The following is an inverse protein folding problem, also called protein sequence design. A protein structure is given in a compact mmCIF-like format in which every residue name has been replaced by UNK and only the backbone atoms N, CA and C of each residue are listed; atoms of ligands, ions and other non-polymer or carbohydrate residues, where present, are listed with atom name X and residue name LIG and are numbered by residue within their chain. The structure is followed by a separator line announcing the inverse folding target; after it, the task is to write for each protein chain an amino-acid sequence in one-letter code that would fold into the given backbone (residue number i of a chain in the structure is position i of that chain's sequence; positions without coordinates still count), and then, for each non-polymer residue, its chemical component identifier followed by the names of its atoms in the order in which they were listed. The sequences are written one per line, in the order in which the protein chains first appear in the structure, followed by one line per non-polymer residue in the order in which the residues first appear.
data_IF_277367058867
#
_entry.id   IF_277367058867
#
_cell.length_a   1.000
_cell.length_b   1.000
_cell.length_c   1.000
_cell.angle_alpha   90.00
_cell.angle_beta   90.00
_cell.angle_gamma   90.00
#
_symmetry.space_group_name_H-M   'P 1'
#
loop_
_entity.id
_entity.type
_entity.pdbx_description
1 polymer ?
#
# COMPACT_ATOMS: atom_id res chain seq x y z
N UNK A 1 -6.58 6.23 7.30
CA UNK A 1 -6.89 4.74 8.31
C UNK A 1 -5.98 3.74 7.53
N UNK A 2 -5.82 2.95 8.75
CA UNK A 2 -5.12 1.66 8.13
C UNK A 2 -5.33 1.00 6.76
N UNK A 3 -4.20 0.49 5.98
CA UNK A 3 -4.09 -0.30 4.77
C UNK A 3 -5.11 -1.45 5.32
N UNK A 4 -5.52 -2.37 4.62
CA UNK A 4 -5.95 -3.75 4.81
C UNK A 4 -6.36 -4.56 2.75
N UNK A 5 -6.06 -5.49 2.77
CA UNK A 5 -5.82 -5.76 1.65
C UNK A 5 -7.01 -6.50 1.11
N UNK A 6 -7.67 -6.93 2.49
CA UNK A 6 -9.00 -7.42 1.85
C UNK A 6 -9.96 -6.49 2.12
N UNK A 7 -9.90 -5.27 1.88
CA UNK A 7 -10.91 -4.35 0.69
C UNK A 7 -10.68 -3.70 0.29
N UNK A 8 -10.04 -4.06 -0.82
CA UNK A 8 -9.66 -4.26 -1.74
C UNK A 8 -11.17 -4.32 -2.75
N UNK A 9 -11.41 -3.40 -3.41
CA UNK A 9 -13.06 -3.22 -4.54
C UNK A 9 -12.49 -3.46 -5.89
N UNK A 10 -11.58 -3.56 -6.61
CA UNK A 10 -10.65 -4.37 -8.03
C UNK A 10 -11.13 -5.83 -7.61
N UNK A 11 -11.91 -6.30 -9.36
CA UNK A 11 -10.91 -7.66 -9.42
C UNK A 11 -9.84 -8.44 -9.98
N UNK A 12 -10.08 -9.69 -9.32
CA UNK A 12 -8.68 -10.37 -9.35
C UNK A 12 -8.25 -10.21 -10.63
N UNK A 13 -9.16 -10.39 -11.58
CA UNK A 13 -8.89 -9.88 -13.24
C UNK A 13 -7.91 -8.98 -13.65
N UNK A 14 -8.43 -7.77 -12.94
CA UNK A 14 -7.95 -6.41 -13.37
C UNK A 14 -6.78 -6.47 -12.68
N UNK A 15 -6.41 -7.41 -11.01
CA UNK A 15 -4.93 -6.89 -10.62
C UNK A 15 -4.05 -7.27 -11.55
N UNK A 16 -4.56 -9.14 -11.82
CA UNK A 16 -3.58 -10.03 -12.77
C UNK A 16 -2.90 -9.55 -13.60
N UNK A 17 -4.09 -8.54 -14.53
CA UNK A 17 -3.63 -8.15 -16.18
C UNK A 17 -2.89 -6.89 -15.75
N UNK A 18 -2.96 -6.49 -14.70
CA UNK A 18 -2.02 -4.99 -14.31
C UNK A 18 -0.67 -5.69 -13.91
N UNK A 19 -0.59 -6.72 -13.15
CA UNK A 19 0.10 -7.22 -12.63
C UNK A 19 1.35 -7.92 -13.76
N UNK A 20 0.85 -8.45 -14.54
CA UNK A 20 1.52 -9.53 -15.27
C UNK A 20 2.50 -8.61 -16.38
N UNK A 21 1.53 -7.61 -17.16
CA UNK A 21 1.88 -6.31 -18.25
C UNK A 21 3.14 -5.43 -17.79
N UNK A 22 3.65 -5.07 -18.87
CA UNK A 22 4.52 -3.82 -18.57
C UNK A 22 4.17 -2.58 -17.88
N UNK A 23 4.83 -2.02 -17.10
CA UNK A 23 3.93 -0.74 -16.55
C UNK A 23 3.90 0.32 -18.00
N UNK A 24 2.60 0.38 -17.65
CA UNK A 24 2.52 1.51 -18.56
C UNK A 24 2.32 3.13 -17.98
N UNK A 25 2.79 4.16 -18.47
CA UNK A 25 2.55 5.36 -17.92
C UNK A 25 1.36 5.98 -17.82
N UNK A 26 0.56 5.53 -18.25
CA UNK A 26 -0.67 6.41 -18.15
C UNK A 26 -1.12 6.05 -16.32
N UNK A 27 -1.54 6.85 -15.59
CA UNK A 27 -2.10 6.71 -14.05
C UNK A 27 -3.37 6.10 -13.75
N UNK A 28 -4.24 5.98 -15.17
CA UNK A 28 -6.08 5.57 -15.13
C UNK A 28 -5.75 3.83 -15.31
N UNK A 29 -4.25 3.38 -15.48
CA UNK A 29 -3.83 1.89 -16.24
C UNK A 29 -3.58 1.53 -14.98
N UNK A 30 -3.41 1.98 -13.59
CA UNK A 30 -3.82 1.79 -12.03
C UNK A 30 -4.98 1.42 -11.77
N UNK A 31 -4.93 -0.27 -11.38
CA UNK A 31 -6.24 -0.13 -10.75
C UNK A 31 -6.84 0.58 -9.13
N UNK A 32 -7.81 1.09 -9.59
CA UNK A 32 -8.68 2.20 -8.48
C UNK A 32 -8.33 3.66 -8.59
N UNK A 33 -7.43 4.16 -9.69
CA UNK A 33 -7.03 5.38 -10.17
C UNK A 33 -8.32 5.68 -11.14
N UNK A 34 -9.14 6.72 -10.84
CA UNK A 34 -9.67 7.27 -11.31
C UNK A 34 -9.23 8.97 -11.62
N UNK A 35 -10.08 9.57 -12.58
CA UNK A 35 -9.96 10.77 -12.89
C UNK A 35 -10.08 11.92 -11.87
N UNK A 36 -10.38 11.61 -10.88
CA UNK A 36 -10.32 12.46 -9.80
C UNK A 36 -9.05 12.69 -8.70
N UNK A 37 -8.60 11.11 -8.79
CA UNK A 37 -7.26 10.24 -8.34
C UNK A 37 -6.16 11.27 -9.07
N UNK A 38 -6.33 11.10 -10.39
CA UNK A 38 -4.72 11.51 -11.45
C UNK A 38 -5.19 12.83 -11.21
N UNK A 39 -5.99 13.86 -10.97
CA UNK A 39 -5.96 15.22 -10.96
C UNK A 39 -5.56 15.29 -9.60
N UNK A 40 -5.79 14.79 -8.56
CA UNK A 40 -5.36 15.03 -6.70
C UNK A 40 -3.88 15.31 -7.30
N UNK A 41 -3.35 13.84 -7.51
CA UNK A 41 -2.04 13.51 -7.64
C UNK A 41 -1.25 14.01 -7.83
N UNK A 42 -1.60 14.94 -9.32
CA UNK A 42 -0.41 15.87 -10.27
C UNK A 42 -1.02 17.43 -9.10
N UNK A 43 -2.19 17.94 -8.61
CA UNK A 43 -2.11 18.63 -8.31
C UNK A 43 -1.34 18.73 -6.63
N UNK A 44 -1.38 17.85 -6.10
CA UNK A 44 -0.48 17.88 -4.72
C UNK A 44 0.76 17.34 -4.89
N UNK A 45 1.07 16.49 -5.37
CA UNK A 45 2.35 16.19 -5.84
C UNK A 45 3.22 15.95 -6.73
N UNK A 46 2.68 16.31 -7.78
CA UNK A 46 3.24 16.36 -9.01
C UNK A 46 3.54 15.14 -10.03
N UNK A 47 2.49 14.40 -9.46
CA UNK A 47 2.75 12.87 -10.26
C UNK A 47 1.90 12.63 -11.25
N UNK A 48 2.17 12.52 -12.71
CA UNK A 48 1.58 12.69 -14.05
C UNK A 48 2.08 10.88 -14.25
N UNK A 49 2.74 10.24 -14.26
CA UNK A 49 2.54 9.14 -14.50
C UNK A 49 2.28 7.70 -13.83
N UNK A 50 2.41 6.90 -14.14
CA UNK A 50 2.71 5.38 -13.03
C UNK A 50 4.22 5.25 -12.64
N UNK A 51 4.76 5.92 -13.15
CA UNK A 51 6.39 5.29 -12.82
C UNK A 51 7.03 6.25 -11.38
N UNK A 52 6.80 7.51 -11.62
CA UNK A 52 6.34 8.47 -10.80
C UNK A 52 5.78 7.96 -9.15
N UNK A 53 4.73 7.11 -9.52
CA UNK A 53 4.21 6.78 -8.77
C UNK A 53 3.95 5.19 -7.78
N UNK A 54 5.32 4.63 -8.70
CA UNK A 54 5.78 3.29 -8.27
C UNK A 54 7.21 4.07 -7.14
N UNK A 55 7.57 5.04 -8.07
CA UNK A 55 8.77 6.21 -7.32
C UNK A 55 8.16 6.37 -5.83
N UNK A 56 7.31 6.89 -5.57
CA UNK A 56 6.65 7.59 -4.64
C UNK A 56 6.97 6.04 -3.82
N UNK A 57 6.10 4.97 -3.91
CA UNK A 57 6.20 3.76 -2.92
C UNK A 57 7.22 3.09 -2.72
N UNK A 58 7.80 2.99 -3.56
CA UNK A 58 9.40 3.08 -3.22
C UNK A 58 10.38 3.63 -2.24
N UNK A 59 10.04 4.84 -2.22
CA UNK A 59 10.70 6.13 -1.42
C UNK A 59 10.64 5.65 0.04
N UNK A 60 9.20 5.41 -0.26
CA UNK A 60 8.64 5.34 1.30
C UNK A 60 8.95 4.00 1.88
N UNK A 61 9.75 3.15 1.48
CA UNK A 61 10.36 1.85 2.42
C UNK A 61 11.36 2.26 2.99
N UNK A 62 11.42 2.61 4.74
CA UNK A 62 12.40 2.63 5.52
C UNK A 62 13.20 1.32 5.42
N UNK A 63 14.42 1.41 5.86
CA UNK A 63 15.81 0.42 6.00
C UNK A 63 14.41 -1.07 7.06
N UNK A 64 14.13 -0.66 8.22
CA UNK A 64 13.72 -1.55 9.33
C UNK A 64 11.80 -1.86 8.76
N UNK A 65 11.36 -0.99 8.28
CA UNK A 65 9.97 -1.06 7.68
C UNK A 65 9.47 -2.81 7.48
N UNK A 66 8.68 -3.12 7.67
CA UNK A 66 8.07 -4.08 7.66
C UNK A 66 7.39 -3.87 6.54
N UNK A 67 6.55 -4.82 6.00
CA UNK A 67 5.40 -4.88 4.39
C UNK A 67 4.17 -4.00 5.33
N UNK A 68 3.99 -4.22 6.35
CA UNK A 68 2.59 -3.64 7.18
C UNK A 68 2.57 -1.88 6.85
N UNK A 69 3.89 -1.78 7.79
CA UNK A 69 4.58 -0.69 7.88
C UNK A 69 4.52 0.23 6.74
N UNK A 70 5.25 -0.23 5.47
CA UNK A 70 5.29 0.66 4.22
C UNK A 70 4.29 0.69 3.59
N UNK A 71 3.15 -0.33 3.58
CA UNK A 71 1.98 -0.27 2.41
C UNK A 71 1.12 0.81 3.59
N UNK A 72 1.15 0.75 4.79
CA UNK A 72 0.37 1.85 5.73
C UNK A 72 1.12 3.42 5.25
N UNK A 73 2.69 3.54 5.07
CA UNK A 73 2.88 4.94 4.48
C UNK A 73 2.62 5.31 3.58
N UNK A 74 2.46 4.03 2.51
CA UNK A 74 2.10 4.27 1.25
C UNK A 74 0.17 4.88 1.33
N UNK A 75 -0.87 4.44 2.21
CA UNK A 75 -1.73 5.10 2.35
C UNK A 75 -2.10 6.09 2.58
N UNK A 76 -1.21 6.52 3.88
CA UNK A 76 -1.43 7.28 4.47
C UNK A 76 -0.93 8.69 3.37
N UNK A 77 0.54 8.29 2.41
CA UNK A 77 0.66 9.28 1.23
C UNK A 77 -0.57 9.88 0.71
N UNK A 78 -1.09 8.50 0.18
CA UNK A 78 -2.63 8.83 -0.79
C UNK A 78 -3.53 9.40 -0.50
N UNK A 79 -3.75 9.35 1.34
CA UNK A 79 -4.96 10.18 1.76
C UNK A 79 -4.27 11.80 1.88
N UNK A 80 -3.25 12.08 2.16
CA UNK A 80 -2.70 13.47 2.08
C UNK A 80 -3.05 14.07 0.90
N UNK A 81 -2.37 12.98 -0.47
CA UNK A 81 -2.98 13.38 -1.89
C UNK A 81 -4.72 13.73 -2.10
N UNK A 82 -5.57 13.17 -0.97
CA UNK A 82 -7.13 13.34 -1.00
C UNK A 82 -7.60 12.15 -1.56
N UNK A 83 -6.96 11.41 -1.56
CA UNK A 83 -7.58 9.85 -1.96
C UNK A 83 -8.16 9.61 -0.70
N UNK A 84 -9.39 9.88 0.18
CA UNK A 84 -9.64 9.88 1.17
C UNK A 84 -10.67 8.61 1.70
N UNK A 85 -11.34 8.04 0.92
CA UNK A 85 -11.81 6.51 0.60
C UNK A 85 -10.99 5.41 1.10
N UNK A 86 -11.43 4.55 1.91
CA UNK A 86 -10.55 3.38 2.40
C UNK A 86 -10.45 2.09 1.69
N UNK A 87 -11.46 1.81 0.91
CA UNK A 87 -11.74 0.87 0.15
C UNK A 87 -11.14 1.06 -1.38
N UNK A 88 -11.49 2.32 -2.05
CA UNK A 88 -10.68 2.96 -2.98
C UNK A 88 -8.95 3.56 -3.13
N UNK A 89 -8.38 3.74 -1.96
CA UNK A 89 -7.32 4.10 -1.42
C UNK A 89 -6.22 2.11 -0.77
N UNK A 90 -6.93 1.43 -0.45
CA UNK A 90 -6.47 -0.17 -0.51
C UNK A 90 -6.29 -0.88 -1.66
N UNK A 91 -7.52 -0.11 -3.01
CA UNK A 91 -7.15 -0.88 -4.04
C UNK A 91 -6.27 -0.18 -5.12
N UNK A 92 -5.67 0.76 -4.58
CA UNK A 92 -4.34 1.44 -5.33
C UNK A 92 -2.99 0.73 -4.99
N UNK A 93 -2.91 0.61 -2.97
CA UNK A 93 -2.07 0.29 -2.40
C UNK A 93 -1.48 -1.47 -2.76
N UNK A 94 -2.97 -2.35 -3.13
CA UNK A 94 -2.63 -3.27 -3.27
C UNK A 94 -2.06 -3.39 -4.98
N UNK A 95 -2.71 -2.43 -5.93
CA UNK A 95 -1.96 -2.81 -6.84
C UNK A 95 -0.51 -2.53 -7.50
N UNK A 96 -0.05 -0.95 -6.69
CA UNK A 96 1.26 -0.64 -6.55
C UNK A 96 2.26 -1.82 -5.86
N UNK A 97 1.88 -2.16 -4.94
CA UNK A 97 2.59 -2.73 -3.47
C UNK A 97 2.62 -4.42 -4.86
N UNK A 98 1.60 -5.17 -5.30
CA UNK A 98 1.84 -6.51 -5.80
C UNK A 98 2.78 -6.20 -7.42
N UNK A 99 2.42 -4.59 -8.40
CA UNK A 99 3.71 -4.32 -9.11
C UNK A 99 4.64 -4.62 -8.72
N UNK A 100 4.87 -3.61 -7.83
CA UNK A 100 6.58 -3.79 -7.60
C UNK A 100 6.98 -5.02 -7.00
N UNK A 101 6.24 -5.66 -6.20
CA UNK A 101 6.93 -7.06 -5.63
C UNK A 101 7.05 -7.63 -7.14
N UNK A 102 6.40 -8.17 -8.22
CA UNK A 102 6.76 -8.68 -9.37
C UNK A 102 7.59 -8.09 -9.89
N UNK A 103 7.62 -6.64 -10.45
CA UNK A 103 9.16 -5.91 -10.85
C UNK A 103 10.54 -6.64 -10.25
N UNK A 104 10.39 -6.68 -8.64
CA UNK A 104 11.76 -7.27 -8.13
C UNK A 104 11.43 -9.13 -7.71
N UNK A 105 10.98 -9.19 -8.86
CA UNK A 105 11.16 -11.10 -9.15
C UNK A 105 10.58 -11.73 -7.43
N UNK A 106 9.72 -11.16 -6.92
CA UNK A 106 9.02 -11.69 -5.77
C UNK A 106 10.24 -11.05 -4.40
N UNK A 107 10.97 -10.19 -4.39
CA UNK A 107 11.58 -9.84 -3.28
C UNK A 107 11.28 -9.76 -2.00
N UNK A 108 10.08 -10.54 -1.63
CA UNK A 108 9.80 -9.83 -0.01
C UNK A 108 8.85 -8.68 -0.24
N UNK A 109 8.69 -7.46 -1.30
CA UNK A 109 8.35 -6.37 -0.53
C UNK A 109 6.79 -6.47 -0.31
N UNK A 110 6.18 -7.65 -0.78
CA UNK A 110 4.37 -7.30 -0.69
C UNK A 110 4.15 -9.31 -1.09
N UNK A 111 3.41 -9.77 0.21
CA UNK A 111 2.85 -10.73 0.23
C UNK A 111 1.21 -10.90 0.81
N UNK A 112 0.77 -11.06 0.73
CA UNK A 112 -1.15 -11.01 0.70
C UNK A 112 -0.90 -11.81 2.29
N UNK A 113 -0.48 -12.76 1.80
CA UNK A 113 -0.17 -14.56 3.10
C UNK A 113 0.65 -13.99 4.03
N UNK A 114 1.73 -13.39 3.93
CA UNK A 114 2.80 -13.11 4.59
C UNK A 114 2.34 -11.82 5.93
N UNK A 115 1.56 -10.88 4.79
CA UNK A 115 1.27 -9.86 5.34
C UNK A 115 0.22 -9.77 6.49
N UNK A 116 -0.98 -10.89 6.45
CA UNK A 116 -1.69 -11.20 7.42
C UNK A 116 -0.86 -11.72 8.58
N UNK A 117 0.12 -12.73 8.45
CA UNK A 117 0.88 -13.35 9.90
C UNK A 117 1.76 -12.10 10.53
N UNK A 118 2.23 -10.83 9.79
CA UNK A 118 2.64 -9.96 10.51
C UNK A 118 1.91 -9.26 11.71
N UNK A 119 0.61 -8.86 10.63
CA UNK A 119 -0.42 -7.84 11.56
C UNK A 119 -0.67 -8.69 12.88
N UNK A 120 -0.65 -9.86 13.11
CA UNK A 120 -1.23 -10.80 13.99
C UNK A 120 0.26 -11.06 15.09
N UNK A 121 1.64 -10.99 14.51
CA UNK A 121 2.30 -11.09 15.38
C UNK A 121 2.48 -9.47 16.35
N UNK A 122 2.16 -7.93 15.15
CA UNK A 122 1.94 -7.10 15.39
C UNK A 122 1.27 -6.30 16.43
N UNK A 123 0.07 -7.17 16.77
CA UNK A 123 -1.18 -6.81 17.60
C UNK A 123 -0.77 -8.08 18.84
N UNK A 124 -0.18 -8.73 19.17
CA UNK A 124 0.46 -9.89 19.74
C UNK A 124 1.33 -9.00 20.45
N UNK A 125 2.83 -8.32 19.75
CA UNK A 125 3.65 -7.52 21.04
C UNK A 125 2.68 -6.75 21.42
N UNK A 126 1.68 -5.64 20.62
CA UNK A 126 1.08 -4.91 21.62
C UNK A 126 0.42 -5.06 22.52
N UNK A 127 -0.05 -5.87 22.73
CA UNK A 127 -1.04 -6.91 23.75
C UNK A 127 0.14 -7.01 24.82
N UNK A 128 1.09 -7.47 24.69
CA UNK A 128 2.53 -7.80 25.43
C UNK A 128 2.95 -6.32 25.95
N UNK A 129 3.18 -5.60 25.47
CA UNK A 129 3.72 -4.20 25.84
C UNK A 129 2.50 -3.53 26.83
N UNK A 130 1.88 -3.96 26.77
CA UNK A 130 0.89 -3.13 27.51
C UNK A 130 0.62 -3.70 28.69
N UNK A 131 0.60 -5.13 28.66
CA UNK A 131 0.94 -5.80 29.92
C UNK A 131 1.92 -5.55 31.22
N UNK A 132 3.18 -5.68 30.33
CA UNK A 132 4.33 -5.41 31.29
C UNK A 132 4.33 -3.81 31.47
N UNK A 133 3.53 -2.84 31.06
CA UNK A 133 3.44 -1.23 31.13
C UNK A 133 2.37 -1.33 32.65
N UNK A 134 1.64 -2.07 32.83
CA UNK A 134 0.61 -2.22 33.99
C UNK A 134 1.15 -2.78 35.31
N UNK A 135 2.17 -3.83 34.82
CA UNK A 135 3.00 -4.66 35.78
C UNK A 135 3.97 -3.73 36.43
N UNK A 136 4.63 -2.68 35.95
CA UNK A 136 5.61 -1.77 36.78
C UNK A 136 5.10 -0.67 37.42
N UNK A 137 3.52 -0.15 37.38
CA UNK A 137 2.98 0.73 37.81
C UNK A 137 2.65 0.52 39.13
N UNK A 138 2.63 -0.63 39.87
CA UNK A 138 2.35 -1.67 41.01
C UNK A 138 3.43 -1.52 42.17
#
# INVERSE_FOLDING_TARGET
MKFDPKGSTVSMATMTAFTECLVSPDLLAVPGIGPVTKTNLMEKDTIDNTFQLIGVFLRLKGGDMNMVQHTEAFAYYLESCGVSNSNHRNSIVLAIAEKVNTLFNGSGLFNPDEYSQVLEQMKAQEESDEVIAEEEEQ
#
